data_IF_216087582994
#
_entry.id   IF_216087582994
#
_cell.length_a   1.000
_cell.length_b   1.000
_cell.length_c   1.000
_cell.angle_alpha   90.00
_cell.angle_beta   90.00
_cell.angle_gamma   90.00
#
_symmetry.space_group_name_H-M   'P 1'
#
loop_
_entity.id
_entity.type
_entity.pdbx_description
1 polymer ?
#
# COMPACT_ATOMS: atom_id res chain seq x y z
N UNK A 1 32.40 31.50 -20.87
CA UNK A 1 31.40 31.95 -21.06
C UNK A 1 30.21 30.67 -20.23
N UNK A 2 30.31 29.85 -21.25
CA UNK A 2 29.39 28.76 -21.70
C UNK A 2 29.63 27.21 -20.57
N UNK A 3 30.65 27.73 -19.94
CA UNK A 3 31.04 26.35 -19.16
C UNK A 3 30.31 26.49 -17.82
N UNK A 4 30.55 27.42 -17.13
CA UNK A 4 29.56 27.16 -15.45
C UNK A 4 28.44 26.34 -15.88
N UNK A 5 27.51 26.96 -16.87
CA UNK A 5 26.21 26.24 -16.72
C UNK A 5 26.24 24.74 -17.09
N UNK A 6 26.83 24.24 -17.99
CA UNK A 6 26.92 22.79 -18.07
C UNK A 6 27.49 22.03 -16.75
N UNK A 7 28.63 22.61 -16.33
CA UNK A 7 29.45 22.13 -14.85
C UNK A 7 27.96 22.14 -13.70
N UNK A 8 27.38 22.85 -13.73
CA UNK A 8 25.90 22.83 -13.35
C UNK A 8 24.72 21.76 -13.27
N UNK A 9 24.51 21.61 -14.46
CA UNK A 9 24.05 20.39 -15.27
C UNK A 9 24.07 18.92 -15.09
N UNK A 10 25.76 18.65 -14.84
CA UNK A 10 26.09 17.39 -14.44
C UNK A 10 25.94 17.04 -13.08
N UNK A 11 26.11 18.37 -12.14
CA UNK A 11 26.08 18.38 -10.90
C UNK A 11 24.51 18.37 -10.56
N UNK A 12 23.54 18.45 -11.23
CA UNK A 12 21.87 18.23 -11.14
C UNK A 12 22.30 16.44 -11.37
N UNK A 13 22.19 16.32 -12.09
CA UNK A 13 22.11 15.03 -12.71
C UNK A 13 22.95 13.52 -12.08
N UNK A 14 24.01 14.01 -11.55
CA UNK A 14 24.55 13.18 -10.24
C UNK A 14 23.60 13.24 -9.20
N UNK A 15 23.23 14.33 -8.52
CA UNK A 15 22.17 14.31 -7.83
C UNK A 15 20.97 13.93 -7.85
N UNK A 16 20.63 13.84 -8.72
CA UNK A 16 19.23 12.84 -9.33
C UNK A 16 19.23 11.35 -8.82
N UNK A 17 20.64 10.98 -9.70
CA UNK A 17 20.85 9.47 -9.16
C UNK A 17 21.38 9.24 -8.13
N UNK A 18 21.99 10.16 -7.43
CA UNK A 18 22.24 9.47 -5.78
C UNK A 18 20.34 9.36 -4.98
N UNK A 19 19.95 10.25 -5.70
CA UNK A 19 18.36 10.06 -4.68
C UNK A 19 17.54 8.58 -5.38
N UNK A 20 18.34 8.34 -6.58
CA UNK A 20 17.16 7.09 -6.62
C UNK A 20 17.86 5.98 -5.97
N UNK A 21 19.25 5.94 -5.99
CA UNK A 21 19.98 5.07 -4.86
C UNK A 21 19.56 4.68 -4.00
N UNK A 22 19.35 5.77 -3.11
CA UNK A 22 18.94 5.50 -1.97
C UNK A 22 17.64 5.23 -1.15
N UNK A 23 16.41 5.51 -2.49
CA UNK A 23 14.82 4.99 -2.40
C UNK A 23 15.19 3.04 -2.89
N UNK A 24 16.04 2.91 -3.14
CA UNK A 24 15.77 1.13 -3.69
C UNK A 24 16.61 0.17 -2.45
N UNK A 25 16.87 0.62 -1.23
CA UNK A 25 17.23 -0.29 0.04
C UNK A 25 16.28 -0.49 1.18
N UNK A 26 14.84 0.07 1.06
CA UNK A 26 13.58 0.28 1.91
C UNK A 26 13.17 -1.63 1.76
N UNK A 27 13.19 -2.15 2.72
CA UNK A 27 12.54 -3.61 2.99
C UNK A 27 10.98 -3.25 3.30
N UNK A 28 9.86 -3.74 2.69
CA UNK A 28 8.46 -3.49 3.01
C UNK A 28 7.77 -2.33 2.45
N UNK A 29 6.86 -2.13 2.55
CA UNK A 29 5.57 -0.96 1.65
C UNK A 29 6.05 0.35 2.80
N UNK A 30 6.37 1.46 2.40
CA UNK A 30 6.67 2.74 2.62
C UNK A 30 5.36 3.40 2.53
N UNK A 31 4.90 3.79 4.03
CA UNK A 31 4.12 5.14 3.78
C UNK A 31 3.87 5.91 3.09
N UNK A 32 2.96 6.47 2.21
CA UNK A 32 2.37 7.33 1.52
C UNK A 32 1.23 7.78 1.10
N UNK A 33 0.94 8.73 0.10
CA UNK A 33 -0.04 9.52 -0.12
C UNK A 33 -1.12 8.18 -0.97
N UNK A 34 -2.10 8.45 -0.18
CA UNK A 34 -3.17 7.30 -0.64
C UNK A 34 -4.75 7.93 -0.82
N UNK A 35 -4.76 8.91 -0.67
CA UNK A 35 -6.15 9.63 -0.20
C UNK A 35 -6.82 9.41 -1.70
N UNK A 36 -6.28 9.00 -2.36
CA UNK A 36 -6.99 8.78 -4.18
C UNK A 36 -7.82 7.34 -4.16
N UNK A 37 -6.65 6.25 -3.49
CA UNK A 37 -7.62 5.09 -3.52
C UNK A 37 -8.63 4.97 -2.66
N UNK A 38 -9.25 3.93 -3.86
CA UNK A 38 -10.75 3.61 -3.55
C UNK A 38 -10.83 2.32 -1.65
N UNK A 39 -9.72 2.28 -1.84
CA UNK A 39 -9.32 0.72 -0.52
C UNK A 39 -9.59 1.94 1.09
N UNK A 40 -9.23 3.82 0.61
CA UNK A 40 -9.32 3.98 2.02
C UNK A 40 -10.66 3.68 2.73
N UNK A 41 -10.56 3.38 3.98
CA UNK A 41 -11.93 3.27 4.51
C UNK A 41 -11.64 2.18 5.75
N UNK A 42 -12.87 1.90 6.27
CA UNK A 42 -12.96 0.71 7.20
C UNK A 42 -13.99 -0.17 6.16
N UNK A 43 -13.49 -1.49 6.34
CA UNK A 43 -14.19 -2.84 6.06
C UNK A 43 -14.11 -3.82 6.63
N UNK A 44 -15.38 -3.79 7.18
CA UNK A 44 -15.99 -5.31 8.08
C UNK A 44 -15.72 -6.51 7.08
N UNK A 45 -14.89 -7.72 7.99
CA UNK A 45 -14.92 -8.69 7.51
C UNK A 45 -16.61 -9.87 7.07
N UNK A 46 -17.10 -10.18 5.71
CA UNK A 46 -18.33 -10.66 6.23
C UNK A 46 -17.90 -12.37 6.70
N UNK A 47 -16.95 -12.76 6.38
CA UNK A 47 -16.63 -14.16 7.54
C UNK A 47 -16.24 -13.93 8.31
N UNK A 48 -17.06 -14.89 9.25
CA UNK A 48 -17.00 -14.98 10.80
C UNK A 48 -15.44 -15.30 10.95
N UNK A 49 -14.75 -14.62 12.09
CA UNK A 49 -13.66 -15.06 12.90
C UNK A 49 -12.31 -14.70 11.58
N UNK A 50 -12.83 -13.64 10.77
CA UNK A 50 -11.41 -13.02 9.50
C UNK A 50 -11.37 -11.73 10.45
N UNK A 51 -10.33 -10.89 9.72
CA UNK A 51 -9.77 -9.72 10.36
C UNK A 51 -10.38 -8.67 9.76
N UNK A 52 -11.38 -7.36 9.92
CA UNK A 52 -11.44 -6.45 9.60
C UNK A 52 -10.53 -5.72 9.24
N UNK A 53 -10.50 -4.83 8.57
CA UNK A 53 -9.85 -3.68 7.44
C UNK A 53 -9.52 -2.63 7.53
N UNK A 54 -8.54 -1.44 7.72
CA UNK A 54 -8.58 -0.42 8.26
C UNK A 54 -7.73 0.14 7.14
N UNK A 55 -7.53 0.93 6.04
CA UNK A 55 -6.91 1.76 5.42
C UNK A 55 -6.87 3.34 5.13
N UNK A 56 -5.67 3.56 5.70
CA UNK A 56 -5.82 5.28 6.24
C UNK A 56 -5.32 5.89 4.80
N UNK A 57 -5.37 7.20 4.52
CA UNK A 57 -5.39 8.02 3.45
C UNK A 57 -3.84 8.18 3.65
N UNK A 58 -3.13 7.78 4.56
CA UNK A 58 -1.68 8.50 4.73
C UNK A 58 -0.90 7.31 4.29
N UNK A 59 -1.93 5.92 4.12
CA UNK A 59 -0.47 4.41 3.56
C UNK A 59 -0.68 3.67 4.54
N UNK A 60 -1.26 4.16 5.88
CA UNK A 60 -1.09 2.68 6.98
C UNK A 60 -2.25 2.58 7.24
N UNK A 61 -2.35 1.88 8.28
CA UNK A 61 -3.95 1.10 8.36
C UNK A 61 -3.47 0.08 9.72
N UNK A 62 -4.41 -1.21 9.70
CA UNK A 62 -4.75 -2.14 10.34
C UNK A 62 -5.50 -2.70 10.18
N UNK A 63 -5.24 -4.58 10.42
CA UNK A 63 -6.18 -5.67 10.69
C UNK A 63 -6.31 -5.48 12.40
N UNK A 64 -7.80 -5.91 12.49
CA UNK A 64 -8.45 -6.15 13.73
C UNK A 64 -9.04 -7.11 13.54
N UNK A 65 -8.97 -8.01 14.41
CA UNK A 65 -9.46 -9.48 14.64
C UNK A 65 -10.32 -9.54 16.25
N UNK A 66 -11.08 -9.12 17.01
CA UNK A 66 -11.20 -9.28 18.12
C UNK A 66 -10.83 -7.73 18.98
N UNK A 67 -9.60 -8.42 19.88
CA UNK A 67 -8.72 -7.41 20.01
C UNK A 67 -7.15 -7.32 19.67
N UNK A 68 -7.29 -8.32 18.75
CA UNK A 68 -5.76 -8.39 18.53
C UNK A 68 -6.10 -7.24 17.05
N UNK A 69 -4.73 -6.43 17.04
CA UNK A 69 -4.43 -5.22 16.55
C UNK A 69 -2.84 -5.72 15.78
N UNK A 70 -2.88 -5.40 14.12
CA UNK A 70 -1.91 -5.43 13.33
C UNK A 70 -1.90 -4.41 13.14
N UNK A 71 -0.77 -3.33 12.85
CA UNK A 71 -0.31 -2.59 11.90
C UNK A 71 0.32 -2.39 10.36
N UNK A 72 -0.34 -1.96 10.10
CA UNK A 72 0.36 -2.49 8.76
C UNK A 72 0.51 -1.26 7.81
N UNK A 73 1.37 -1.20 6.34
CA UNK A 73 1.42 0.44 5.59
C UNK A 73 1.08 -0.39 4.16
N UNK A 74 0.20 0.35 3.59
CA UNK A 74 -0.09 -0.59 1.98
C UNK A 74 0.61 0.56 0.72
N UNK A 75 -0.40 0.44 -0.21
CA UNK A 75 0.26 1.34 -1.17
C UNK A 75 -0.71 0.59 -2.38
N UNK A 76 -1.68 1.52 -2.54
CA UNK A 76 -2.42 0.98 -4.53
C UNK A 76 -1.50 1.01 -5.58
N UNK A 77 -1.38 0.11 -6.26
CA UNK A 77 -0.88 0.34 -7.63
C UNK A 77 -1.93 0.54 -8.78
N UNK A 78 -2.95 0.85 -8.50
CA UNK A 78 -3.81 1.32 -9.34
C UNK A 78 -4.75 0.65 -10.16
N UNK A 79 -4.27 -0.81 -10.63
CA UNK A 79 -4.13 -1.54 -11.68
C UNK A 79 -5.18 -2.78 -10.99
N UNK A 80 -6.09 -2.90 -10.14
CA UNK A 80 -6.66 -3.51 -8.80
C UNK A 80 -5.91 -4.57 -8.01
N UNK A 81 -4.52 -4.34 -8.06
CA UNK A 81 -3.51 -4.59 -7.00
C UNK A 81 -3.27 -3.67 -6.30
N UNK A 82 -2.77 -3.98 -4.92
CA UNK A 82 -2.07 -3.31 -3.60
C UNK A 82 -1.11 -4.41 -3.23
N UNK A 83 0.00 -3.41 -2.64
CA UNK A 83 0.93 -4.30 -1.52
C UNK A 83 0.52 -3.65 -0.39
N UNK A 84 0.97 -4.80 0.42
CA UNK A 84 0.92 -4.41 2.21
C UNK A 84 1.92 -5.20 2.83
N UNK A 85 2.67 -4.65 3.83
CA UNK A 85 3.64 -5.02 4.91
C UNK A 85 2.89 -5.11 5.83
N UNK A 86 2.75 -5.93 6.99
CA UNK A 86 2.53 -5.97 8.41
C UNK A 86 3.66 -5.76 8.99
N UNK A 87 3.72 -5.11 10.73
CA UNK A 87 4.33 -5.44 11.22
C UNK A 87 5.31 -6.16 12.08
N UNK A 88 4.56 -7.79 11.27
CA UNK A 88 5.22 -8.67 11.82
C UNK A 88 5.60 -8.98 10.73
N UNK A 89 5.30 -9.00 9.58
CA UNK A 89 6.08 -9.90 8.26
C UNK A 89 6.33 -8.42 7.12
N UNK A 90 7.37 -8.04 7.26
CA UNK A 90 8.02 -6.67 6.14
C UNK A 90 8.32 -7.02 5.10
N UNK A 91 8.11 -7.94 4.47
CA UNK A 91 7.96 -8.48 3.03
C UNK A 91 6.86 -8.09 2.17
N UNK A 92 7.08 -7.27 1.40
CA UNK A 92 5.43 -6.96 1.21
C UNK A 92 4.41 -8.50 0.17
N UNK A 93 3.15 -8.10 0.76
CA UNK A 93 2.00 -9.21 0.05
C UNK A 93 1.78 -8.44 -1.19
N UNK A 94 1.02 -8.94 -2.27
CA UNK A 94 0.41 -8.30 -3.61
C UNK A 94 -0.76 -9.27 -3.19
N UNK A 95 -2.17 -8.86 -3.10
CA UNK A 95 -3.16 -8.70 -3.19
C UNK A 95 -3.86 -7.94 -4.67
N UNK A 96 -4.74 -9.02 -4.84
CA UNK A 96 -5.91 -8.68 -6.22
C UNK A 96 -7.10 -7.87 -5.54
N UNK A 97 -7.88 -6.68 -5.26
CA UNK A 97 -9.28 -6.34 -5.07
C UNK A 97 -9.91 -6.07 -6.36
N UNK A 98 -11.01 -5.92 -6.01
CA UNK A 98 -12.42 -5.42 -6.52
C UNK A 98 -13.60 -4.49 -5.81
N UNK A 99 -14.10 -3.45 -5.58
CA UNK A 99 -14.86 -2.64 -5.22
C UNK A 99 -16.49 -2.39 -5.94
N UNK A 100 -17.28 -3.35 -5.29
CA UNK A 100 -18.49 -2.86 -5.90
C UNK A 100 -19.38 -2.60 -4.73
N UNK A 101 -19.67 -1.08 -5.17
CA UNK A 101 -20.49 -0.89 -4.43
C UNK A 101 -20.22 -0.24 -3.25
N UNK A 102 -20.67 -0.98 -1.43
CA UNK A 102 -19.86 -1.24 -0.23
C UNK A 102 -19.72 -2.18 0.34
N UNK A 103 -18.99 -3.13 -1.50
CA UNK A 103 -18.45 -4.38 -1.09
C UNK A 103 -17.26 -4.62 -1.86
N UNK A 104 -16.21 -4.58 -0.64
CA UNK A 104 -15.14 -4.50 -0.94
C UNK A 104 -14.82 -6.34 -1.24
N UNK A 105 -13.66 -6.94 -2.43
CA UNK A 105 -13.92 -8.14 -2.71
C UNK A 105 -12.08 -8.35 -2.57
N UNK A 106 -10.87 -8.80 -2.00
CA UNK A 106 -9.61 -9.18 -1.38
C UNK A 106 -9.74 -10.76 -2.13
N UNK A 107 -8.72 -10.60 -3.05
CA UNK A 107 -8.33 -11.80 -4.09
C UNK A 107 -6.89 -12.29 -3.51
N UNK A 108 -6.78 -13.35 -3.11
CA UNK A 108 -5.90 -13.90 -3.24
C UNK A 108 -5.15 -14.18 -4.42
N UNK A 109 -3.32 -13.94 -4.49
CA UNK A 109 -3.66 -14.26 -5.76
C UNK A 109 -2.78 -15.59 -6.51
N UNK A 110 -2.32 -16.25 -5.26
CA UNK A 110 -1.81 -17.47 -5.82
C UNK A 110 -3.12 -18.52 -6.16
N UNK A 111 -3.69 -18.39 -4.89
CA UNK A 111 -5.17 -19.72 -5.32
C UNK A 111 -6.54 -18.73 -5.46
N UNK A 112 -6.28 -17.55 -5.85
CA UNK A 112 -7.74 -17.08 -6.49
C UNK A 112 -8.66 -17.31 -5.67
N UNK A 113 -8.59 -16.75 -4.51
CA UNK A 113 -9.51 -17.15 -3.52
C UNK A 113 -9.99 -15.48 -2.90
N UNK A 114 -11.02 -15.30 -2.90
CA UNK A 114 -11.85 -14.22 -2.96
C UNK A 114 -12.49 -14.08 -1.28
N UNK A 115 -12.54 -12.94 -0.87
CA UNK A 115 -12.60 -12.63 0.49
C UNK A 115 -13.66 -11.34 0.35
N UNK A 116 -14.81 -11.48 1.15
CA UNK A 116 -15.49 -9.73 0.81
C UNK A 116 -16.03 -9.38 1.99
N UNK A 117 -15.69 -7.94 2.14
CA UNK A 117 -15.78 -7.09 2.87
C UNK A 117 -17.27 -5.99 2.85
N UNK A 118 -17.91 -5.42 4.12
CA UNK A 118 -18.47 -4.74 3.70
C UNK A 118 -18.03 -3.23 4.56
N UNK A 119 -18.18 -2.23 3.62
CA UNK A 119 -17.95 -0.74 4.57
C UNK A 119 -18.68 -0.67 5.34
N UNK A 120 -17.95 0.41 6.02
CA UNK A 120 -17.90 0.42 7.47
C UNK A 120 -18.95 2.30 6.93
N UNK A 121 -20.05 1.96 7.70
CA UNK A 121 -20.42 3.48 7.51
C UNK A 121 -20.21 4.73 9.07
#
# INVERSE_FOLDING_TARGET
MKKPARIIVLVLCLAAALFVLTSCGSRGVKASDQSKSPLVGTWIAQKKGDSDRVFNADGTGYLQRGEIIEKITFRDNGDGTFEMSTEHAKTPITEGYRIEGDTLYMIEMKLGIEEAYTRKQ
#
